data_IF_795656957510
#
_entry.id   IF_795656957510
#
_cell.length_a   1.000
_cell.length_b   1.000
_cell.length_c   1.000
_cell.angle_alpha   90.00
_cell.angle_beta   90.00
_cell.angle_gamma   90.00
#
_symmetry.space_group_name_H-M   'P 1'
#
loop_
_entity.id
_entity.type
_entity.pdbx_description
1 polymer ?
#
# COMPACT_ATOMS: atom_id res chain seq x y z
N UNK A 1 31.11 11.76 -1.59
CA UNK A 1 32.00 10.39 -1.46
C UNK A 1 30.96 9.88 -2.56
N UNK A 2 31.37 9.37 -3.97
CA UNK A 2 30.71 8.14 -4.61
C UNK A 2 30.08 7.38 -4.03
N UNK A 3 28.83 7.11 -3.76
CA UNK A 3 28.33 6.57 -3.26
C UNK A 3 27.90 5.26 -4.25
N UNK A 4 28.14 4.52 -4.83
CA UNK A 4 27.59 3.90 -5.88
C UNK A 4 26.59 3.19 -5.89
N UNK A 5 25.04 3.41 -6.03
CA UNK A 5 24.18 3.18 -6.17
C UNK A 5 24.24 1.79 -7.20
N UNK A 6 23.48 0.61 -6.78
CA UNK A 6 23.65 -0.37 -7.53
C UNK A 6 21.90 -0.77 -8.44
N UNK A 7 21.33 -0.27 -9.42
CA UNK A 7 19.93 -1.00 -10.16
C UNK A 7 19.90 -1.72 -9.61
N UNK A 8 18.65 -1.87 -9.17
CA UNK A 8 18.01 -3.47 -8.52
C UNK A 8 16.64 -3.38 -8.94
N UNK A 9 15.71 -4.01 -9.23
CA UNK A 9 14.13 -4.61 -9.58
C UNK A 9 13.73 -5.04 -7.51
N UNK A 10 12.75 -3.96 -7.19
CA UNK A 10 12.33 -4.73 -5.96
C UNK A 10 10.70 -5.15 -6.11
N UNK A 11 10.92 -5.64 -5.29
CA UNK A 11 9.20 -6.29 -5.60
C UNK A 11 8.64 -7.17 -3.39
N UNK A 12 7.61 -6.36 -3.34
CA UNK A 12 7.15 -6.75 -1.63
C UNK A 12 6.00 -7.46 -1.90
N UNK A 13 6.07 -8.64 -0.78
CA UNK A 13 4.96 -9.79 -0.88
C UNK A 13 4.66 -9.38 0.88
N UNK A 14 3.69 -10.17 0.85
CA UNK A 14 3.41 -10.07 2.04
C UNK A 14 4.46 -11.14 3.56
N UNK A 15 5.34 -11.22 2.97
CA UNK A 15 6.25 -11.88 3.93
C UNK A 15 7.29 -11.32 3.94
N UNK A 16 7.83 -10.37 2.61
CA UNK A 16 9.32 -10.39 2.18
C UNK A 16 9.23 -8.32 1.68
N UNK A 17 10.36 -7.89 1.73
CA UNK A 17 10.76 -7.16 0.86
C UNK A 17 11.96 -7.68 0.02
N UNK A 18 12.38 -8.38 -0.97
CA UNK A 18 13.61 -8.77 -1.76
C UNK A 18 13.37 -7.56 -3.32
N UNK A 19 14.90 -8.32 -3.41
CA UNK A 19 15.48 -7.51 -5.02
C UNK A 19 16.27 -8.65 -5.58
N UNK A 20 16.13 -8.10 -6.87
CA UNK A 20 16.36 -9.02 -7.93
C UNK A 20 17.47 -7.89 -9.16
N UNK A 21 18.57 -8.12 -9.91
CA UNK A 21 19.30 -8.03 -11.03
C UNK A 21 17.85 -7.68 -11.78
N UNK A 22 17.57 -8.79 -12.80
CA UNK A 22 16.26 -8.31 -13.41
C UNK A 22 15.26 -9.23 -13.13
N UNK A 23 13.95 -8.37 -13.50
CA UNK A 23 12.58 -9.06 -13.00
C UNK A 23 12.05 -10.32 -13.33
N UNK A 24 13.25 -11.17 -14.00
CA UNK A 24 13.17 -12.05 -14.19
C UNK A 24 13.93 -13.39 -13.56
N UNK A 25 14.91 -12.57 -12.49
CA UNK A 25 16.09 -13.47 -12.40
C UNK A 25 16.08 -13.34 -10.65
N UNK A 26 16.42 -14.59 -10.02
CA UNK A 26 15.89 -15.40 -9.00
C UNK A 26 16.29 -14.23 -7.91
N UNK A 27 15.88 -14.31 -6.94
CA UNK A 27 15.46 -13.31 -5.97
C UNK A 27 16.92 -12.93 -4.76
N UNK A 28 17.59 -12.03 -5.12
CA UNK A 28 18.87 -12.19 -4.91
C UNK A 28 19.36 -11.76 -3.20
N UNK A 29 18.92 -11.01 -2.56
CA UNK A 29 18.31 -10.92 -0.82
C UNK A 29 16.71 -10.47 -0.56
N UNK A 30 16.92 -11.36 1.01
CA UNK A 30 15.14 -10.17 1.30
C UNK A 30 15.13 -10.23 2.66
N UNK A 31 15.03 -9.05 2.76
CA UNK A 31 14.38 -8.24 4.18
C UNK A 31 12.96 -9.08 4.52
N UNK A 32 12.99 -10.04 5.43
CA UNK A 32 11.90 -9.90 6.31
C UNK A 32 10.82 -8.82 6.81
N UNK A 33 9.58 -8.79 6.37
CA UNK A 33 8.84 -8.02 6.95
C UNK A 33 8.72 -7.73 8.27
N UNK A 34 8.75 -8.95 8.99
CA UNK A 34 8.32 -8.89 10.47
C UNK A 34 9.62 -8.46 10.91
N UNK A 35 10.78 -8.17 10.04
CA UNK A 35 11.76 -7.64 11.11
C UNK A 35 12.08 -6.03 10.61
N UNK A 36 11.39 -5.24 9.95
CA UNK A 36 11.49 -4.55 9.66
C UNK A 36 11.04 -3.47 11.03
N UNK A 37 12.05 -2.32 11.31
CA UNK A 37 11.47 -1.63 12.53
C UNK A 37 11.23 0.13 12.53
N UNK A 38 11.52 0.41 11.30
CA UNK A 38 11.46 1.09 10.58
C UNK A 38 11.68 1.77 9.17
N UNK A 39 10.78 2.41 8.53
CA UNK A 39 10.88 3.01 6.79
C UNK A 39 11.01 4.73 7.00
N UNK A 40 11.75 5.17 6.65
CA UNK A 40 11.99 6.28 6.93
C UNK A 40 12.45 7.34 5.66
N UNK A 41 12.29 8.42 5.55
CA UNK A 41 12.70 9.10 4.18
C UNK A 41 15.04 9.55 4.78
N UNK A 42 15.46 10.00 4.52
CA UNK A 42 16.49 10.11 4.44
C UNK A 42 16.98 11.60 3.82
N UNK A 43 17.92 12.83 4.79
CA UNK A 43 18.15 13.78 4.50
C UNK A 43 18.85 13.99 2.95
N UNK A 44 18.26 14.86 2.02
CA UNK A 44 18.90 15.03 0.84
C UNK A 44 20.35 14.97 0.94
N UNK A 45 20.89 16.12 1.42
CA UNK A 45 22.02 16.64 1.68
C UNK A 45 23.19 15.12 1.69
N UNK A 46 23.02 14.02 2.18
CA UNK A 46 23.78 12.59 2.74
C UNK A 46 24.23 11.79 0.86
N UNK A 47 23.07 12.02 0.03
CA UNK A 47 23.07 11.42 -1.05
C UNK A 47 22.88 12.05 -2.50
N UNK A 48 22.58 13.58 -2.53
CA UNK A 48 22.58 14.24 -3.42
C UNK A 48 21.43 14.35 -4.33
N UNK A 49 20.03 13.56 -3.60
CA UNK A 49 18.83 12.81 -3.75
C UNK A 49 17.93 13.09 -3.29
N UNK A 50 16.49 14.03 -3.24
CA UNK A 50 15.26 14.19 -2.16
C UNK A 50 15.16 12.80 -2.32
N UNK A 51 15.44 12.18 -2.98
CA UNK A 51 13.98 10.89 -3.11
C UNK A 51 14.87 9.00 -2.65
N UNK A 52 15.35 9.52 -1.37
CA UNK A 52 16.39 8.64 -1.07
C UNK A 52 15.75 8.37 0.33
N UNK A 53 15.18 7.02 0.45
CA UNK A 53 14.58 6.09 2.14
C UNK A 53 16.07 5.29 2.50
N UNK A 54 15.53 5.17 3.88
CA UNK A 54 15.79 4.03 4.46
C UNK A 54 15.21 3.31 5.47
N UNK A 55 15.27 1.37 4.78
CA UNK A 55 14.85 0.78 5.90
C UNK A 55 15.95 0.26 7.19
N UNK A 56 15.21 0.11 8.24
CA UNK A 56 15.75 -0.23 9.29
C UNK A 56 14.99 -1.38 9.65
N UNK A 57 16.28 -2.51 9.61
CA UNK A 57 15.36 -4.22 10.22
C UNK A 57 16.59 -4.76 10.93
N UNK A 58 16.19 -5.78 11.88
CA UNK A 58 17.17 -6.76 12.28
C UNK A 58 17.56 -7.94 11.10
N UNK A 59 18.59 -8.29 11.07
CA UNK A 59 19.20 -9.78 10.57
C UNK A 59 18.44 -10.61 10.89
N UNK A 60 18.68 -12.13 10.72
CA UNK A 60 18.57 -13.22 10.95
C UNK A 60 18.99 -13.58 12.60
N UNK A 61 20.50 -12.81 12.97
CA UNK A 61 21.36 -12.88 14.02
C UNK A 61 20.52 -11.89 14.92
N UNK A 62 19.62 -10.99 14.55
CA UNK A 62 19.31 -10.33 16.02
C UNK A 62 19.88 -8.34 15.37
N UNK A 63 20.82 -8.46 14.80
CA UNK A 63 21.82 -7.44 14.31
C UNK A 63 20.58 -5.96 13.58
N UNK A 64 20.81 -4.68 14.24
CA UNK A 64 20.27 -3.71 13.53
C UNK A 64 21.28 -3.37 12.02
N UNK A 65 20.05 -3.48 11.17
CA UNK A 65 21.00 -2.92 9.91
C UNK A 65 19.92 -2.20 8.93
N UNK A 66 20.39 -1.22 8.05
CA UNK A 66 20.04 -0.19 7.36
C UNK A 66 20.19 -0.43 6.40
N UNK A 67 19.54 -0.49 5.21
CA UNK A 67 19.48 -0.52 3.55
C UNK A 67 18.50 0.89 2.83
N UNK A 68 19.69 1.61 2.36
CA UNK A 68 19.60 2.71 1.85
C UNK A 68 18.96 2.41 0.12
N UNK A 69 17.70 3.39 -0.26
CA UNK A 69 17.04 2.50 -1.49
C UNK A 69 17.21 4.26 -2.08
N UNK A 70 17.24 4.52 -3.46
CA UNK A 70 17.13 5.46 -4.25
C UNK A 70 16.19 5.21 -4.99
N UNK A 71 14.85 6.32 -4.76
CA UNK A 71 13.27 5.88 -5.85
C UNK A 71 13.77 6.75 -7.18
N UNK A 72 13.15 6.49 -8.37
CA UNK A 72 13.27 7.40 -9.05
C UNK A 72 12.50 8.43 -8.97
N UNK A 73 11.57 8.43 -8.53
CA UNK A 73 10.65 10.27 -8.34
C UNK A 73 10.26 10.18 -6.49
N UNK A 74 8.90 11.58 -6.30
CA UNK A 74 9.20 11.35 -5.24
C UNK A 74 7.32 10.76 -4.89
N UNK A 75 6.99 10.20 -6.18
CA UNK A 75 5.72 8.95 -6.28
C UNK A 75 6.06 7.54 -5.94
N UNK A 76 7.20 7.64 -6.50
CA UNK A 76 7.27 6.26 -5.87
C UNK A 76 8.49 6.00 -4.27
N UNK A 77 8.68 7.16 -4.06
CA UNK A 77 9.34 7.47 -2.74
C UNK A 77 8.43 7.21 -1.87
N UNK A 78 7.18 7.97 -1.85
CA UNK A 78 6.11 8.15 -0.83
C UNK A 78 5.00 6.68 -1.07
N UNK A 79 5.29 6.02 -2.17
CA UNK A 79 4.56 4.75 -1.68
C UNK A 79 4.83 3.65 -1.37
N UNK A 80 6.56 3.72 -1.71
CA UNK A 80 7.31 2.47 -1.03
C UNK A 80 7.02 2.92 0.74
N UNK A 81 7.41 4.01 1.00
CA UNK A 81 7.57 4.01 2.51
C UNK A 81 6.06 4.13 3.05
N UNK A 82 4.95 4.23 2.17
CA UNK A 82 3.71 4.18 2.71
C UNK A 82 3.51 2.61 2.94
N UNK A 83 3.57 1.77 1.98
CA UNK A 83 3.00 0.57 1.87
C UNK A 83 4.14 -0.19 3.12
N UNK A 84 5.47 0.47 2.81
CA UNK A 84 6.76 -0.10 4.11
C UNK A 84 6.09 -0.12 5.86
N UNK A 85 5.49 1.48 5.67
CA UNK A 85 5.02 1.29 7.33
C UNK A 85 3.85 0.27 7.51
N UNK A 86 2.83 0.62 6.42
CA UNK A 86 1.41 -0.40 6.66
C UNK A 86 1.84 -1.98 6.97
N UNK A 87 2.44 -2.14 6.17
CA UNK A 87 3.44 -3.59 6.00
C UNK A 87 3.61 -3.76 8.01
N UNK A 88 4.46 -2.68 7.97
CA UNK A 88 5.62 -3.12 9.78
C UNK A 88 5.02 -2.57 10.75
N UNK A 89 3.74 -1.90 10.67
CA UNK A 89 2.80 -0.93 11.72
C UNK A 89 2.61 -2.09 13.06
N UNK A 90 2.54 -3.44 13.07
CA UNK A 90 1.95 -4.50 13.58
C UNK A 90 3.68 -5.27 14.36
N UNK A 91 4.42 -4.80 13.86
CA UNK A 91 5.92 -5.38 14.16
C UNK A 91 6.25 -5.03 15.75
N UNK A 92 6.61 -5.95 16.04
CA UNK A 92 7.40 -5.61 17.85
C UNK A 92 8.42 -4.77 17.45
N UNK A 93 9.09 -4.30 18.63
CA UNK A 93 10.14 -3.75 18.37
C UNK A 93 10.23 -2.58 17.50
N UNK A 94 9.66 -1.75 17.02
CA UNK A 94 9.14 -0.89 15.86
C UNK A 94 10.11 0.50 16.70
N UNK A 95 11.38 1.38 15.95
CA UNK A 95 12.02 2.06 16.33
C UNK A 95 10.96 3.17 16.40
N UNK A 96 11.11 4.40 18.28
CA UNK A 96 10.22 5.28 17.80
C UNK A 96 11.21 6.47 17.56
N UNK A 97 12.92 6.23 17.59
CA UNK A 97 13.34 7.27 16.55
C UNK A 97 14.47 6.38 15.70
N UNK A 98 15.15 7.65 14.79
CA UNK A 98 15.88 7.10 13.39
C UNK A 98 16.98 8.32 13.28
N UNK A 99 17.89 7.77 12.87
CA UNK A 99 18.80 8.97 11.97
C UNK A 99 18.67 9.33 10.46
N UNK A 100 17.87 10.70 10.01
CA UNK A 100 18.08 11.18 9.48
C UNK A 100 19.53 11.01 8.04
N UNK A 101 20.51 11.01 9.00
CA UNK A 101 21.67 10.85 7.98
C UNK A 101 22.35 9.59 7.73
N UNK A 102 23.40 9.96 7.44
CA UNK A 102 24.22 8.63 6.82
C UNK A 102 25.19 8.48 8.39
N UNK A 103 25.55 7.16 8.54
CA UNK A 103 27.01 6.62 9.21
C UNK A 103 28.24 6.53 8.44
N UNK A 104 28.94 7.39 8.80
CA UNK A 104 30.27 7.41 7.97
C UNK A 104 31.35 8.43 9.13
N UNK A 105 32.48 7.49 8.60
CA UNK A 105 34.00 8.84 9.10
C UNK A 105 33.61 8.62 10.81
N UNK A 106 33.35 7.00 10.97
CA UNK A 106 32.78 7.25 13.11
C UNK A 106 31.86 8.17 13.57
N UNK A 107 30.94 8.55 12.77
CA UNK A 107 29.89 9.64 13.13
C UNK A 107 28.95 9.53 12.55
N UNK A 108 27.47 9.51 13.06
CA UNK A 108 26.32 9.85 12.03
C UNK A 108 26.54 12.19 11.49
N UNK A 109 26.05 11.84 10.09
CA UNK A 109 26.24 13.11 9.51
C UNK A 109 24.48 14.09 10.02
N UNK A 110 23.98 13.53 10.75
CA UNK A 110 22.76 14.62 11.01
C UNK A 110 23.04 14.98 12.38
N UNK A 111 23.95 14.05 13.51
CA UNK A 111 23.64 14.63 14.97
C UNK A 111 25.12 14.41 15.31
N UNK A 112 26.37 14.04 14.71
CA UNK A 112 27.49 13.66 15.43
C UNK A 112 27.65 12.71 16.10
N UNK A 113 26.94 11.99 16.48
CA UNK A 113 26.80 10.64 17.57
C UNK A 113 27.89 9.86 16.93
N UNK A 114 28.92 9.46 17.57
CA UNK A 114 30.00 8.38 17.42
C UNK A 114 29.33 6.78 17.37
N UNK A 115 28.29 6.77 18.43
CA UNK A 115 27.58 5.13 18.21
C UNK A 115 26.83 4.87 17.02
N UNK A 116 27.47 4.00 16.65
CA UNK A 116 26.57 3.40 15.14
C UNK A 116 25.14 3.00 15.40
N UNK A 117 24.64 2.08 16.68
CA UNK A 117 24.05 1.55 17.13
C UNK A 117 23.16 2.43 18.40
N UNK A 118 23.53 4.00 18.31
CA UNK A 118 22.97 4.85 19.35
C UNK A 118 21.30 5.28 18.96
N UNK A 119 20.53 6.12 19.92
CA UNK A 119 19.38 6.31 19.66
C UNK A 119 19.32 7.27 18.25
N UNK A 120 18.36 6.97 17.53
CA UNK A 120 18.14 7.97 17.34
C UNK A 120 17.75 9.58 17.03
N UNK A 121 18.19 10.29 16.43
CA UNK A 121 18.19 11.96 16.80
C UNK A 121 16.77 12.63 15.71
N UNK A 122 16.09 11.94 15.51
CA UNK A 122 14.66 12.15 14.90
C UNK A 122 13.39 10.93 15.22
N UNK A 123 12.34 11.41 15.02
CA UNK A 123 11.27 10.95 15.28
C UNK A 123 11.13 10.03 14.26
N UNK A 124 10.42 8.66 14.46
CA UNK A 124 9.80 8.07 13.55
C UNK A 124 8.10 8.35 12.91
N UNK A 125 7.87 8.57 12.11
CA UNK A 125 6.64 8.59 11.90
C UNK A 125 5.77 7.06 11.50
N UNK A 126 5.28 6.91 12.88
CA UNK A 126 4.19 5.25 12.95
C UNK A 126 3.20 5.80 12.48
N UNK A 127 2.65 7.27 11.90
CA UNK A 127 1.64 7.34 11.39
C UNK A 127 2.07 8.13 10.33
N UNK A 128 0.86 7.88 9.22
CA UNK A 128 0.85 8.70 8.54
C UNK A 128 0.04 9.61 8.68
N UNK A 129 1.22 11.27 8.69
CA UNK A 129 0.14 11.99 8.71
C UNK A 129 -0.52 12.92 7.91
N UNK A 130 -1.98 12.67 8.02
CA UNK A 130 -2.97 12.59 6.71
C UNK A 130 -2.82 14.07 6.11
N UNK A 131 -2.13 15.18 6.85
CA UNK A 131 -1.77 16.46 6.12
C UNK A 131 -1.10 16.58 4.96
N UNK A 132 0.05 15.45 4.43
CA UNK A 132 1.13 15.81 3.31
C UNK A 132 1.00 14.57 2.42
N UNK A 133 -0.27 13.26 2.18
CA UNK A 133 -0.24 12.57 1.73
C UNK A 133 -1.50 11.70 1.59
N UNK A 134 -2.04 11.73 0.29
CA UNK A 134 -3.07 11.02 0.06
C UNK A 134 -2.80 9.87 -0.35
N UNK A 135 -2.81 8.47 0.07
CA UNK A 135 -2.49 7.19 -0.46
C UNK A 135 -3.79 7.48 -2.02
N UNK A 136 -2.53 6.74 -2.91
CA UNK A 136 -3.46 7.38 -4.32
C UNK A 136 -4.22 6.30 -4.64
N UNK A 137 -3.60 4.70 -3.45
CA UNK A 137 -4.35 3.66 -4.15
C UNK A 137 -5.07 3.42 -2.38
N UNK A 138 -5.47 4.03 -1.53
CA UNK A 138 -6.52 3.31 -0.09
C UNK A 138 -6.83 2.33 -0.40
N UNK A 139 -6.89 1.24 -0.96
CA UNK A 139 -7.70 0.36 -1.54
C UNK A 139 -9.05 -0.04 -0.68
N UNK A 140 -9.00 0.56 0.98
CA UNK A 140 -10.62 0.53 1.35
C UNK A 140 -11.76 1.68 0.94
N UNK A 141 -10.56 3.03 0.61
CA UNK A 141 -11.60 4.35 0.05
C UNK A 141 -11.67 3.99 -1.10
N UNK A 142 -10.96 2.84 -2.25
CA UNK A 142 -11.47 2.95 -3.46
C UNK A 142 -12.55 1.62 -3.53
N UNK A 143 -12.55 0.87 -2.78
CA UNK A 143 -13.62 0.07 -2.48
C UNK A 143 -14.83 0.40 -1.92
N UNK A 144 -14.61 1.68 -1.05
CA UNK A 144 -15.91 2.32 -0.47
C UNK A 144 -16.62 3.14 -1.51
N UNK A 145 -15.52 3.43 -2.36
CA UNK A 145 -16.04 4.33 -3.70
C UNK A 145 -17.07 3.58 -4.55
N UNK A 146 -15.85 2.40 -5.08
CA UNK A 146 -16.64 1.41 -6.13
C UNK A 146 -18.45 0.88 -5.30
N UNK A 147 -18.30 0.56 -4.39
CA UNK A 147 -19.56 0.49 -3.34
C UNK A 147 -20.62 1.64 -3.53
N UNK A 148 -20.33 2.45 -2.94
CA UNK A 148 -20.76 3.57 -3.39
C UNK A 148 -21.84 3.73 -4.69
N UNK A 149 -20.83 3.76 -6.23
CA UNK A 149 -20.95 3.95 -7.10
C UNK A 149 -22.15 2.57 -7.49
N UNK A 150 -21.74 1.72 -6.96
CA UNK A 150 -22.74 0.07 -7.35
C UNK A 150 -23.92 0.38 -7.26
N UNK A 151 -24.41 0.95 -5.62
CA UNK A 151 -25.09 1.35 -5.25
C UNK A 151 -26.06 2.43 -5.78
N UNK A 152 -25.78 3.53 -6.44
CA UNK A 152 -25.90 4.48 -7.13
C UNK A 152 -26.37 4.07 -8.91
N UNK A 153 -25.87 2.87 -8.98
CA UNK A 153 -26.72 2.73 -10.23
C UNK A 153 -27.31 0.87 -10.02
N UNK A 154 -27.35 0.56 -8.87
CA UNK A 154 -28.40 -0.64 -8.71
C UNK A 154 -29.51 -0.56 -8.97
N UNK A 155 -30.68 0.90 -8.96
CA UNK A 155 -32.08 0.47 -9.83
C UNK A 155 -31.98 0.50 -10.90
N UNK A 156 -31.23 0.74 -11.57
CA UNK A 156 -30.55 0.78 -13.30
C UNK A 156 -30.21 -0.49 -13.58
N UNK A 157 -29.55 -1.55 -12.87
CA UNK A 157 -28.99 -2.54 -12.74
C UNK A 157 -30.31 -3.63 -12.53
N UNK A 158 -30.90 -3.24 -11.87
CA UNK A 158 -32.07 -4.25 -12.10
C UNK A 158 -33.04 -3.69 -12.68
N UNK A 159 -33.63 -3.08 -13.22
CA UNK A 159 -34.22 -2.99 -14.35
C UNK A 159 -33.53 -2.98 -15.65
N UNK A 160 -32.28 -3.50 -16.39
CA UNK A 160 -31.40 -4.17 -17.15
C UNK A 160 -31.31 -5.72 -17.14
N UNK A 161 -31.59 -6.50 -15.61
CA UNK A 161 -31.75 -7.46 -15.64
C UNK A 161 -32.94 -8.47 -15.67
N UNK A 162 -34.26 -7.40 -15.96
CA UNK A 162 -35.85 -7.70 -16.03
C UNK A 162 -35.75 -7.14 -17.54
N UNK A 163 -35.39 -6.51 -17.80
CA UNK A 163 -35.19 -6.41 -19.21
C UNK A 163 -34.80 -7.57 -20.62
N UNK A 164 -33.58 -8.18 -19.38
CA UNK A 164 -33.09 -9.13 -20.23
C UNK A 164 -33.71 -10.49 -19.90
N UNK A 165 -34.32 -10.69 -18.78
CA UNK A 165 -34.77 -12.08 -18.48
C UNK A 165 -36.07 -11.95 -19.25
N UNK A 166 -36.88 -10.72 -19.50
CA UNK A 166 -38.13 -10.72 -20.40
C UNK A 166 -38.03 -11.10 -21.57
N UNK A 167 -36.83 -10.99 -22.19
CA UNK A 167 -36.66 -11.16 -23.54
C UNK A 167 -36.57 -12.59 -23.91
N UNK A 168 -35.96 -13.12 -22.82
CA UNK A 168 -35.66 -14.96 -23.00
C UNK A 168 -36.42 -15.85 -23.90
N UNK A 169 -38.17 -15.35 -23.69
CA UNK A 169 -39.31 -16.25 -24.03
C UNK A 169 -39.96 -16.62 -25.24
N UNK A 170 -39.28 -15.47 -26.47
CA UNK A 170 -39.46 -15.24 -27.56
C UNK A 170 -38.05 -16.45 -28.37
N UNK A 171 -38.42 -17.44 -28.24
CA UNK A 171 -37.89 -18.60 -29.07
C UNK A 171 -36.45 -18.84 -29.03
N UNK A 172 -36.50 -20.07 -28.53
CA UNK A 172 -35.63 -21.33 -29.55
C UNK A 172 -35.70 -22.56 -28.78
N UNK A 173 -35.57 -23.52 -29.10
CA UNK A 173 -35.64 -25.15 -29.07
C UNK A 173 -34.72 -25.63 -28.50
N UNK A 174 -34.57 -26.04 -27.18
CA UNK A 174 -32.92 -26.24 -26.84
C UNK A 174 -32.20 -27.54 -27.21
N UNK A 175 -31.22 -27.71 -27.20
CA UNK A 175 -30.29 -28.43 -28.02
C UNK A 175 -28.91 -28.37 -27.48
N UNK A 176 -28.26 -29.43 -26.43
CA UNK A 176 -26.96 -29.32 -26.02
C UNK A 176 -26.73 -28.97 -24.46
N UNK A 177 -25.85 -30.02 -23.20
CA UNK A 177 -25.64 -29.79 -22.08
C UNK A 177 -24.31 -29.16 -22.38
N UNK A 178 -24.14 -28.16 -22.34
CA UNK A 178 -23.41 -27.08 -22.14
C UNK A 178 -23.21 -26.20 -21.09
N UNK A 179 -22.76 -25.82 -20.46
CA UNK A 179 -22.81 -25.05 -18.92
C UNK A 179 -23.59 -23.64 -19.47
N UNK A 180 -24.52 -23.37 -18.99
CA UNK A 180 -25.50 -22.21 -18.78
C UNK A 180 -24.53 -20.98 -18.08
N UNK A 181 -24.41 -20.06 -19.49
CA UNK A 181 -23.36 -18.93 -18.72
C UNK A 181 -24.13 -18.25 -17.72
N UNK A 182 -23.41 -18.30 -16.59
CA UNK A 182 -23.83 -17.45 -15.23
C UNK A 182 -24.13 -16.16 -15.65
N UNK A 183 -25.60 -15.67 -15.55
CA UNK A 183 -25.93 -14.24 -15.83
C UNK A 183 -25.08 -13.38 -14.69
N UNK A 184 -24.09 -12.82 -15.11
CA UNK A 184 -22.95 -12.08 -14.93
C UNK A 184 -23.64 -10.41 -14.28
N UNK A 185 -24.78 -10.43 -14.75
CA UNK A 185 -25.41 -9.20 -13.73
C UNK A 185 -26.41 -10.00 -12.45
N UNK A 186 -27.03 -10.76 -12.59
CA UNK A 186 -27.39 -11.86 -11.29
C UNK A 186 -26.25 -11.80 -10.61
N UNK A 187 -25.05 -12.67 -10.89
CA UNK A 187 -24.01 -12.93 -10.22
C UNK A 187 -23.72 -11.01 -9.40
N UNK A 188 -23.56 -10.03 -9.95
CA UNK A 188 -23.51 -8.79 -9.43
C UNK A 188 -24.43 -8.42 -8.63
N UNK A 189 -25.71 -8.28 -8.66
CA UNK A 189 -26.47 -8.18 -8.08
C UNK A 189 -27.06 -8.84 -6.89
N UNK A 190 -26.20 -10.04 -6.76
CA UNK A 190 -26.05 -11.35 -5.44
C UNK A 190 -25.13 -10.78 -4.83
N UNK A 191 -23.67 -9.96 -5.14
CA UNK A 191 -22.46 -9.49 -4.58
C UNK A 191 -23.05 -8.07 -3.70
N UNK A 192 -24.04 -7.33 -4.67
CA UNK A 192 -24.24 -6.22 -3.75
C UNK A 192 -25.48 -6.22 -2.57
N UNK A 193 -26.05 -7.59 -2.63
CA UNK A 193 -26.96 -7.86 -1.55
C UNK A 193 -25.93 -7.86 -0.49
N UNK A 194 -25.04 -9.48 -0.34
CA UNK A 194 -24.13 -9.60 0.18
C UNK A 194 -23.00 -8.35 0.87
N UNK A 195 -23.08 -7.43 0.07
CA UNK A 195 -22.26 -6.13 0.20
C UNK A 195 -22.92 -5.71 1.52
N UNK A 196 -24.11 -5.03 1.25
CA UNK A 196 -25.43 -4.57 1.54
C UNK A 196 -25.42 -5.37 3.32
N UNK A 197 -25.74 -6.21 3.36
CA UNK A 197 -25.93 -7.05 4.77
C UNK A 197 -24.33 -6.85 5.21
N UNK A 198 -23.38 -7.62 5.02
CA UNK A 198 -21.94 -7.29 5.61
C UNK A 198 -22.49 -5.91 6.23
N UNK A 199 -22.50 -4.73 5.28
CA UNK A 199 -21.95 -3.12 5.62
C UNK A 199 -22.89 -2.52 6.84
N UNK A 200 -24.13 -3.29 6.91
CA UNK A 200 -25.39 -3.15 8.30
C UNK A 200 -25.25 -3.83 8.97
N UNK A 201 -24.58 -5.21 9.44
CA UNK A 201 -23.86 -5.89 10.37
C UNK A 201 -22.40 -5.08 10.86
N UNK A 202 -22.05 -4.11 10.22
CA UNK A 202 -20.80 -3.55 10.91
C UNK A 202 -21.33 -2.63 11.90
N UNK A 203 -20.82 -2.56 13.41
CA UNK A 203 -21.09 -1.68 14.42
C UNK A 203 -20.57 -0.37 13.77
N UNK A 204 -21.57 0.78 13.87
CA UNK A 204 -21.21 2.19 13.69
C UNK A 204 -20.21 2.73 14.21
N UNK A 205 -18.99 2.62 13.60
CA UNK A 205 -17.86 3.86 13.87
C UNK A 205 -18.56 5.09 14.02
N UNK A 206 -18.20 5.39 15.48
CA UNK A 206 -18.24 6.81 15.42
C UNK A 206 -18.03 8.33 14.53
N UNK A 207 -18.49 8.92 14.34
CA UNK A 207 -18.81 9.67 13.00
C UNK A 207 -17.75 10.87 13.31
N UNK A 208 -17.26 10.93 11.53
CA UNK A 208 -15.89 11.87 10.92
C UNK A 208 -16.43 13.30 11.72
N UNK A 209 -15.60 13.72 12.73
CA UNK A 209 -15.78 15.18 12.69
C UNK A 209 -15.22 16.14 11.72
N UNK A 210 -15.37 16.61 11.14
CA UNK A 210 -15.01 17.96 9.51
C UNK A 210 -15.47 17.29 8.21
N UNK A 211 -16.24 18.57 7.50
CA UNK A 211 -16.69 18.51 6.84
C UNK A 211 -15.82 18.33 5.19
N UNK A 212 -16.27 17.01 4.57
CA UNK A 212 -15.65 16.95 3.36
C UNK A 212 -15.76 17.63 2.42
N UNK A 213 -15.17 18.73 1.89
CA UNK A 213 -15.15 19.11 0.68
C UNK A 213 -15.05 18.46 -0.52
N UNK A 214 -16.54 17.96 -1.10
CA UNK A 214 -16.48 17.18 -2.43
C UNK A 214 -15.89 17.88 -3.79
N UNK A 215 -15.24 17.48 -4.42
CA UNK A 215 -15.02 17.73 -6.01
C UNK A 215 -15.43 16.87 -6.09
N UNK A 216 -16.88 17.48 -7.46
CA UNK A 216 -17.47 16.32 -8.47
C UNK A 216 -16.44 16.16 -9.29
N UNK A 217 -16.42 14.72 -9.92
CA UNK A 217 -16.45 13.95 -10.63
C UNK A 217 -16.85 14.79 -12.26
N UNK A 218 -16.30 15.79 -13.12
CA UNK A 218 -16.99 16.11 -14.34
C UNK A 218 -16.72 14.87 -15.35
N UNK A 219 -17.63 14.95 -15.72
CA UNK A 219 -18.47 13.75 -16.85
C UNK A 219 -18.08 14.34 -18.12
#
# INVERSE_FOLDING_TARGET
>A
MSSSFKKLYFSLTTEALSFAKTPSSKKSALIKLANIRAAEKVEEKNFGSSHVMQVIYTDDAGRPQTAYLQCKCVNELNQWLSVLRKVSINNTGLLGSYHPGIFCGDKWSCCHQKEKTGQGCDKTRSRVTLQEWNDPLDHDLEAQLIYRHLLGVEAMLWERHRELSGGAEAGTVPTSPGKVPEDSLARLLRVLQDLREAHSSSPAGSPPSEPNCLLELQT
#
